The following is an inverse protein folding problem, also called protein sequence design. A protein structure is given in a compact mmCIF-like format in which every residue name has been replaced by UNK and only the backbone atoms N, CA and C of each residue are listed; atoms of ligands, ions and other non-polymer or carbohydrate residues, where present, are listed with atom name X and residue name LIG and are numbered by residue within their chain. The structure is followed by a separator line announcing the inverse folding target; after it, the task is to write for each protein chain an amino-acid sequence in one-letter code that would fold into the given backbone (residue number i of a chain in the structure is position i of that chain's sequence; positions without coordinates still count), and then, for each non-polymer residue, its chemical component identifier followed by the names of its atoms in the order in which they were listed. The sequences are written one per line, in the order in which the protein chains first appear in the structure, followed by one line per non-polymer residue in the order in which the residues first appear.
data_IF_160644539406
#
_entry.id   IF_160644539406
#
_cell.length_a   1.000
_cell.length_b   1.000
_cell.length_c   1.000
_cell.angle_alpha   90.00
_cell.angle_beta   90.00
_cell.angle_gamma   90.00
#
_symmetry.space_group_name_H-M   'P 1'
#
loop_
_entity.id
_entity.type
_entity.pdbx_description
1 polymer ?
#
# COMPACT_ATOMS: atom_id res chain seq x y z
N UNK A 1 -21.48 30.04 -2.06
CA UNK A 1 -19.93 29.95 -2.30
C UNK A 1 -19.70 28.77 -3.03
N UNK A 2 -18.72 29.36 -4.46
CA UNK A 2 -18.12 28.32 -5.05
C UNK A 2 -17.50 27.22 -4.76
N UNK A 3 -17.37 26.47 -4.22
CA UNK A 3 -16.65 25.31 -4.56
C UNK A 3 -15.55 25.26 -5.39
N UNK A 4 -14.30 25.46 -5.22
CA UNK A 4 -13.20 25.68 -6.26
C UNK A 4 -12.90 24.22 -6.43
N UNK A 5 -13.33 24.04 -7.60
CA UNK A 5 -12.54 22.00 -7.83
C UNK A 5 -11.27 22.26 -8.18
N UNK A 6 -10.44 21.99 -7.49
CA UNK A 6 -9.45 21.43 -7.74
C UNK A 6 -9.32 20.17 -9.02
N UNK A 7 -8.96 20.41 -10.73
CA UNK A 7 -8.79 19.20 -10.94
C UNK A 7 -7.31 18.54 -11.10
N UNK A 8 -7.18 17.01 -11.07
CA UNK A 8 -6.23 16.24 -11.14
C UNK A 8 -6.56 15.27 -12.50
N UNK A 9 -4.96 14.57 -12.22
CA UNK A 9 -4.59 13.90 -13.57
C UNK A 9 -5.61 12.64 -13.19
N UNK A 10 -6.32 12.99 -12.36
CA UNK A 10 -7.62 11.77 -12.65
C UNK A 10 -9.02 11.84 -12.17
N UNK A 11 -9.31 13.38 -12.74
CA UNK A 11 -10.23 13.94 -12.41
C UNK A 11 -10.58 14.79 -11.11
N UNK A 12 -11.47 15.18 -10.77
CA UNK A 12 -11.23 16.37 -10.12
C UNK A 12 -11.55 15.63 -8.36
N UNK A 13 -10.69 16.48 -7.76
CA UNK A 13 -10.32 16.05 -6.03
C UNK A 13 -11.83 16.20 -5.28
N UNK A 14 -12.23 14.92 -4.72
CA UNK A 14 -13.53 14.81 -3.64
C UNK A 14 -12.62 14.51 -2.39
N UNK A 15 -13.54 14.83 -1.20
CA UNK A 15 -13.01 14.49 -0.16
C UNK A 15 -13.10 13.01 0.22
N UNK A 16 -12.22 12.69 0.95
CA UNK A 16 -12.18 10.74 0.97
C UNK A 16 -12.90 10.57 2.06
N UNK A 17 -14.49 9.47 2.01
CA UNK A 17 -14.90 9.40 3.14
C UNK A 17 -14.65 7.78 3.61
N UNK A 18 -15.07 7.48 4.74
CA UNK A 18 -14.30 5.88 5.66
C UNK A 18 -14.57 4.39 4.88
N UNK A 19 -15.97 4.60 3.99
CA UNK A 19 -16.11 3.54 3.56
C UNK A 19 -15.37 3.39 2.17
N UNK A 20 -14.96 4.48 1.66
CA UNK A 20 -13.92 4.29 0.75
C UNK A 20 -12.60 4.29 0.53
N UNK A 21 -12.03 4.03 1.98
CA UNK A 21 -10.67 3.64 2.03
C UNK A 21 -11.18 2.33 2.36
N UNK A 22 -12.20 1.44 3.24
CA UNK A 22 -12.28 -0.12 3.31
C UNK A 22 -12.71 -0.30 2.10
N UNK A 23 -12.95 0.03 1.08
CA UNK A 23 -13.19 -0.10 -0.53
C UNK A 23 -12.18 -0.39 -0.86
N UNK A 24 -10.96 0.58 -0.75
CA UNK A 24 -9.63 0.45 -1.07
C UNK A 24 -8.73 -0.55 -0.73
N UNK A 25 -8.97 -0.85 0.49
CA UNK A 25 -8.64 -1.67 1.25
C UNK A 25 -8.79 -3.33 0.85
N UNK A 26 -9.84 -3.40 0.46
CA UNK A 26 -10.70 -4.69 -0.14
C UNK A 26 -10.11 -5.31 -1.78
N UNK A 27 -10.22 -4.01 -1.99
CA UNK A 27 -9.42 -3.98 -4.04
C UNK A 27 -7.74 -4.46 -3.55
N UNK A 28 -7.29 -3.58 -2.87
CA UNK A 28 -5.50 -3.94 -2.43
C UNK A 28 -5.25 -5.11 -1.69
N UNK A 29 -6.10 -5.87 -1.28
CA UNK A 29 -5.84 -7.82 -0.75
C UNK A 29 -6.27 -8.01 -1.91
N UNK A 30 -7.74 -7.96 -2.19
CA UNK A 30 -8.05 -8.83 -3.56
C UNK A 30 -6.50 -8.48 -4.53
N UNK A 31 -6.21 -7.93 -5.38
CA UNK A 31 -4.65 -7.66 -6.08
C UNK A 31 -3.66 -8.65 -5.31
N UNK A 32 -3.28 -8.75 -4.02
CA UNK A 32 -2.49 -9.58 -3.47
C UNK A 32 -2.97 -11.11 -4.11
N UNK A 33 -3.97 -11.44 -4.44
CA UNK A 33 -4.35 -12.84 -4.25
C UNK A 33 -4.68 -13.13 -5.41
N UNK A 34 -5.11 -12.09 -6.29
CA UNK A 34 -5.52 -12.11 -7.77
C UNK A 34 -4.01 -11.69 -8.65
N UNK A 35 -3.68 -12.39 -9.24
CA UNK A 35 -2.24 -11.86 -10.06
C UNK A 35 -2.83 -10.65 -11.61
N UNK A 36 -2.66 -10.19 -11.36
CA UNK A 36 -2.80 -9.50 -13.31
C UNK A 36 -1.33 -9.02 -13.64
N UNK A 37 -1.16 -8.86 -14.94
CA UNK A 37 0.37 -8.41 -15.46
C UNK A 37 0.53 -7.01 -15.46
N UNK A 38 -0.73 -5.92 -15.26
CA UNK A 38 -0.69 -4.64 -15.10
C UNK A 38 -1.99 -3.87 -14.07
N UNK A 39 -1.72 -3.02 -13.52
CA UNK A 39 -2.65 -2.64 -12.35
C UNK A 39 -4.17 -2.37 -13.02
N UNK A 40 -3.76 -1.64 -14.35
CA UNK A 40 -5.44 -1.26 -15.16
C UNK A 40 -6.00 -2.28 -15.26
N UNK A 41 -5.32 -3.81 -15.84
CA UNK A 41 -6.26 -4.66 -16.15
C UNK A 41 -7.20 -5.16 -15.06
N UNK A 42 -7.09 -4.86 -13.92
CA UNK A 42 -8.29 -4.96 -12.81
C UNK A 42 -9.55 -4.18 -13.36
N UNK A 43 -9.50 -3.00 -13.38
CA UNK A 43 -10.67 -2.95 -14.72
C UNK A 43 -10.56 -3.02 -15.95
N UNK A 44 -10.20 -3.75 -16.74
CA UNK A 44 -10.58 -3.71 -17.95
C UNK A 44 -11.83 -4.13 -18.43
N UNK A 45 -12.41 -4.12 -19.33
CA UNK A 45 -13.29 -4.70 -20.24
C UNK A 45 -12.89 -5.89 -21.87
N UNK A 46 -11.90 -6.17 -21.55
CA UNK A 46 -11.50 -7.47 -22.24
C UNK A 46 -11.68 -8.37 -21.38
N UNK A 47 -12.65 -9.08 -22.43
CA UNK A 47 -13.07 -10.79 -22.08
C UNK A 47 -12.42 -11.69 -21.13
N UNK A 48 -10.81 -11.48 -21.69
CA UNK A 48 -9.47 -12.27 -21.45
C UNK A 48 -9.02 -11.41 -19.91
N UNK A 49 -9.64 -10.54 -19.42
CA UNK A 49 -8.86 -9.81 -17.68
C UNK A 49 -10.91 -9.07 -17.30
N UNK A 50 -11.90 -9.76 -17.42
CA UNK A 50 -13.11 -9.09 -17.03
C UNK A 50 -13.36 -9.49 -15.61
N UNK A 51 -13.02 -8.83 -15.12
CA UNK A 51 -13.06 -8.91 -13.44
C UNK A 51 -13.71 -7.96 -13.11
N UNK A 52 -15.11 -7.88 -13.65
CA UNK A 52 -16.56 -6.89 -13.40
C UNK A 52 -16.46 -6.91 -11.83
N UNK A 53 -16.49 -7.55 -10.83
CA UNK A 53 -16.73 -7.48 -9.86
C UNK A 53 -15.63 -5.98 -9.28
N UNK A 54 -14.73 -6.32 -9.20
CA UNK A 54 -13.50 -4.60 -9.01
C UNK A 54 -14.43 -3.56 -9.58
N UNK A 55 -14.33 -3.46 -10.88
CA UNK A 55 -15.10 -2.51 -11.79
C UNK A 55 -16.53 -1.53 -11.04
N UNK A 56 -17.18 -2.91 -10.61
CA UNK A 56 -18.66 -2.82 -9.94
C UNK A 56 -18.21 -1.78 -8.25
N UNK A 57 -17.20 -2.27 -7.47
CA UNK A 57 -17.11 -1.80 -6.45
C UNK A 57 -16.67 -0.36 -6.46
N UNK A 58 -15.54 0.22 -7.47
CA UNK A 58 -14.75 1.29 -7.30
C UNK A 58 -14.42 1.89 -8.83
N UNK A 59 -14.55 3.15 -9.39
CA UNK A 59 -14.29 3.13 -10.65
C UNK A 59 -12.58 3.31 -10.50
N UNK A 60 -11.65 3.12 -11.43
CA UNK A 60 -10.26 3.09 -11.91
C UNK A 60 -9.59 4.75 -11.24
N UNK A 61 -10.23 5.12 -11.56
CA UNK A 61 -9.38 6.62 -11.41
C UNK A 61 -9.62 7.31 -10.12
N UNK A 62 -10.95 6.90 -9.27
CA UNK A 62 -11.31 7.02 -7.77
C UNK A 62 -10.08 6.07 -7.03
N UNK A 63 -9.88 5.07 -7.13
CA UNK A 63 -9.32 3.86 -6.23
C UNK A 63 -7.39 4.52 -6.86
N UNK A 64 -7.16 5.33 -8.01
CA UNK A 64 -5.96 5.88 -8.11
C UNK A 64 -5.62 7.39 -7.54
N UNK A 65 -6.28 8.08 -7.57
CA UNK A 65 -7.12 9.00 -6.60
C UNK A 65 -6.70 8.87 -5.11
N UNK A 66 -7.63 7.80 -4.53
CA UNK A 66 -7.28 7.56 -3.09
C UNK A 66 -6.03 7.20 -2.88
N UNK A 67 -5.48 6.21 -3.70
CA UNK A 67 -4.25 5.32 -3.49
C UNK A 67 -2.82 6.24 -3.61
N UNK A 68 -3.38 7.04 -4.21
CA UNK A 68 -2.06 8.38 -4.67
C UNK A 68 -1.98 9.48 -3.40
N UNK A 69 -2.55 9.61 -2.78
CA UNK A 69 -3.39 10.47 -1.30
C UNK A 69 -2.88 9.98 -0.37
N UNK A 70 -2.60 8.81 -0.04
CA UNK A 70 -2.47 8.06 1.10
C UNK A 70 -1.10 8.86 2.07
N UNK A 71 -1.79 9.43 3.44
CA UNK A 71 -0.65 10.02 4.24
C UNK A 71 -1.00 9.47 5.80
N UNK A 72 -0.14 9.23 6.09
CA UNK A 72 -0.21 8.88 7.68
C UNK A 72 0.54 9.63 8.76
N UNK A 73 0.77 10.98 8.26
CA UNK A 73 1.98 11.81 9.23
C UNK A 73 1.09 12.90 9.31
N UNK A 74 1.25 13.97 9.83
CA UNK A 74 0.37 15.40 9.93
C UNK A 74 2.21 16.15 9.36
N UNK A 75 1.93 17.29 8.68
CA UNK A 75 2.83 17.91 8.51
C UNK A 75 4.26 18.45 9.89
N UNK A 76 3.54 18.52 10.63
CA UNK A 76 4.01 19.09 12.24
C UNK A 76 5.17 18.22 12.34
N UNK A 77 4.60 16.67 12.37
CA UNK A 77 5.39 16.05 12.22
C UNK A 77 6.88 15.47 11.91
N UNK A 78 6.87 16.52 10.52
CA UNK A 78 8.05 16.23 9.74
C UNK A 78 8.95 17.15 9.82
N UNK A 79 8.61 18.48 10.56
CA UNK A 79 9.86 19.01 11.15
C UNK A 79 10.73 18.65 12.88
N UNK A 80 10.42 17.77 13.20
CA UNK A 80 10.79 17.33 13.93
C UNK A 80 11.60 16.11 14.28
N UNK A 81 10.77 14.94 12.85
CA UNK A 81 11.72 13.84 13.31
C UNK A 81 13.18 13.91 12.87
N UNK A 82 14.00 13.28 13.46
CA UNK A 82 14.81 12.67 13.23
C UNK A 82 14.91 11.36 13.40
N UNK A 83 13.83 10.59 12.85
CA UNK A 83 13.22 9.23 12.59
C UNK A 83 13.10 9.52 11.15
N UNK A 84 13.35 8.58 10.34
CA UNK A 84 13.72 8.33 8.83
C UNK A 84 12.14 7.46 8.67
N UNK A 85 11.62 7.03 9.55
CA UNK A 85 10.11 6.08 8.98
C UNK A 85 8.95 7.27 9.62
N UNK A 86 9.39 8.38 10.22
CA UNK A 86 8.05 9.10 10.36
C UNK A 86 6.97 9.04 9.72
N UNK A 87 6.87 9.16 8.35
CA UNK A 87 5.50 9.39 7.80
C UNK A 87 4.82 8.10 8.19
N UNK A 88 5.67 6.47 8.39
CA UNK A 88 4.41 5.69 8.86
C UNK A 88 4.60 5.10 10.26
N UNK A 89 5.38 5.76 10.95
CA UNK A 89 5.69 5.35 12.35
C UNK A 89 4.43 5.23 13.68
N UNK A 90 3.30 5.78 13.26
CA UNK A 90 2.30 5.88 13.88
C UNK A 90 1.05 4.33 13.25
N UNK A 91 1.08 4.11 12.32
CA UNK A 91 0.80 2.82 11.47
C UNK A 91 1.56 1.93 12.28
N UNK A 92 3.08 1.55 12.27
CA UNK A 92 4.05 0.55 12.38
C UNK A 92 3.80 0.24 14.22
N UNK A 93 3.41 1.61 15.22
CA UNK A 93 3.12 1.59 16.39
C UNK A 93 1.90 0.88 16.72
N UNK A 94 0.48 1.45 16.20
CA UNK A 94 -0.35 0.82 15.82
C UNK A 94 -0.85 -1.17 15.56
N UNK A 95 -0.13 -0.86 14.60
CA UNK A 95 -0.09 -2.32 14.28
C UNK A 95 1.03 -3.59 15.26
N UNK A 96 1.79 -2.84 16.11
CA UNK A 96 2.77 -3.49 16.94
C UNK A 96 1.92 -4.02 17.79
N UNK A 97 0.94 -3.02 18.49
CA UNK A 97 0.12 -3.04 19.66
C UNK A 97 -0.84 -4.07 19.56
N UNK A 98 -1.29 -3.72 18.34
CA UNK A 98 -2.43 -4.95 17.54
C UNK A 98 -2.00 -6.61 17.64
N UNK A 99 -0.86 -6.52 17.39
CA UNK A 99 -0.17 -8.14 17.48
C UNK A 99 0.33 -8.59 18.48
N UNK A 100 0.84 -7.67 19.85
CA UNK A 100 0.79 -8.32 21.61
C UNK A 100 -0.10 -8.38 21.73
N UNK A 101 -1.46 -7.87 21.52
CA UNK A 101 -2.53 -7.92 21.98
C UNK A 101 -3.53 -9.02 21.46
N UNK A 102 -2.94 -9.62 20.54
CA UNK A 102 -4.03 -10.50 20.25
C UNK A 102 -2.99 -12.13 20.05
N UNK A 103 -2.38 -12.24 20.22
CA UNK A 103 -1.08 -13.13 19.70
C UNK A 103 0.08 -13.10 21.20
N UNK A 104 -0.57 -14.91 21.34
CA UNK A 104 0.56 -14.84 22.80
C UNK A 104 1.50 -16.29 21.78
N UNK A 105 2.75 -16.27 21.93
CA UNK A 105 3.68 -16.78 21.31
C UNK A 105 3.54 -18.37 21.88
N UNK A 106 4.10 -19.17 20.90
CA UNK A 106 4.30 -20.61 21.39
C UNK A 106 5.93 -20.62 22.28
N UNK A 107 6.10 -21.69 22.51
CA UNK A 107 7.39 -21.48 23.52
C UNK A 107 8.77 -21.51 22.33
N UNK A 108 8.49 -21.72 21.04
CA UNK A 108 9.46 -21.85 19.80
C UNK A 108 9.28 -20.60 19.15
N UNK A 109 10.59 -19.82 18.93
CA UNK A 109 10.05 -18.49 18.07
C UNK A 109 11.59 -17.89 17.08
N UNK A 110 11.34 -18.49 15.85
CA UNK A 110 12.12 -17.75 15.00
C UNK A 110 12.72 -16.47 15.32
N UNK A 111 13.43 -15.77 15.02
CA UNK A 111 13.70 -14.46 14.25
C UNK A 111 14.44 -14.40 13.61
N UNK A 112 14.27 -13.56 12.29
CA UNK A 112 14.78 -13.94 11.10
C UNK A 112 14.55 -11.85 10.52
N UNK A 113 15.15 -11.62 9.47
CA UNK A 113 15.32 -10.57 9.13
C UNK A 113 14.28 -10.74 7.53
N UNK A 114 13.62 -10.34 7.42
CA UNK A 114 12.81 -9.78 5.72
C UNK A 114 13.18 -8.29 5.49
N UNK A 115 13.44 -8.50 4.07
CA UNK A 115 13.58 -7.32 3.09
C UNK A 115 12.86 -7.27 2.07
N UNK A 116 12.09 -6.35 1.86
CA UNK A 116 11.34 -5.80 0.78
C UNK A 116 12.31 -5.08 0.05
N UNK A 117 12.43 -5.69 -1.45
CA UNK A 117 13.08 -4.99 -2.84
C UNK A 117 11.80 -3.87 -2.87
N UNK A 118 13.54 -2.61 -2.79
CA UNK A 118 12.61 -1.29 -3.39
C UNK A 118 13.63 -0.67 -4.44
N UNK A 119 13.46 -0.56 -5.50
CA UNK A 119 13.99 -0.17 -7.07
C UNK A 119 14.58 1.62 -6.99
N UNK A 120 13.76 2.27 -5.80
CA UNK A 120 14.01 4.12 -5.85
C UNK A 120 15.28 3.75 -5.35
N UNK A 121 16.17 4.80 -5.42
CA UNK A 121 17.55 5.25 -4.95
C UNK A 121 17.73 6.70 -3.86
N UNK A 122 15.99 6.88 -4.29
CA UNK A 122 15.81 8.08 -3.23
C UNK A 122 14.96 7.65 -1.85
N UNK A 123 15.11 6.06 -1.69
CA UNK A 123 15.02 5.62 -0.38
C UNK A 123 15.96 5.28 0.95
N UNK A 124 16.03 6.36 1.77
CA UNK A 124 17.45 7.00 2.81
C UNK A 124 17.53 5.15 3.35
N UNK A 125 16.94 4.22 4.07
CA UNK A 125 16.97 2.89 4.61
C UNK A 125 17.30 1.97 3.24
N UNK A 126 17.58 2.17 2.29
CA UNK A 126 18.40 0.98 1.31
C UNK A 126 19.16 -0.26 2.10
N UNK A 127 19.22 -1.36 2.09
CA UNK A 127 20.39 -2.14 2.06
C UNK A 127 20.45 -2.98 1.43
N UNK A 128 22.26 -2.83 1.04
CA UNK A 128 22.63 -3.41 -0.14
C UNK A 128 22.86 -5.07 -0.40
N UNK A 129 22.05 -5.79 -0.77
CA UNK A 129 21.63 -7.05 -1.24
C UNK A 129 22.76 -7.92 -1.86
N UNK A 130 23.30 -8.80 -1.46
CA UNK A 130 24.42 -9.68 -2.08
C UNK A 130 23.88 -10.42 -3.39
N UNK A 131 24.40 -10.70 -4.30
CA UNK A 131 23.53 -11.41 -5.37
C UNK A 131 22.82 -12.62 -5.39
N UNK A 132 23.46 -13.32 -4.54
CA UNK A 132 22.73 -14.86 -4.18
C UNK A 132 21.70 -14.52 -3.62
N UNK A 133 21.66 -13.63 -2.18
CA UNK A 133 20.47 -13.78 -1.68
C UNK A 133 19.23 -12.96 -2.42
N UNK A 134 19.20 -12.05 -3.52
CA UNK A 134 18.48 -11.67 -4.50
C UNK A 134 17.85 -12.63 -5.14
N UNK A 135 18.16 -13.55 -5.38
CA UNK A 135 17.70 -14.67 -6.61
C UNK A 135 16.60 -16.00 -5.37
N UNK A 136 16.91 -15.85 -4.08
CA UNK A 136 15.75 -16.38 -3.04
C UNK A 136 14.79 -15.49 -2.92
N UNK A 137 14.85 -14.36 -2.49
CA UNK A 137 13.78 -13.39 -2.31
C UNK A 137 12.42 -13.17 -3.25
N UNK A 138 13.37 -13.18 -4.28
CA UNK A 138 12.34 -13.13 -5.43
C UNK A 138 11.74 -14.28 -6.01
N UNK A 139 11.94 -15.88 -5.32
CA UNK A 139 10.98 -16.72 -5.57
C UNK A 139 9.66 -16.42 -4.53
N UNK A 140 10.10 -15.74 -3.51
CA UNK A 140 8.84 -15.51 -2.46
C UNK A 140 8.14 -14.94 -2.53
N UNK A 141 8.39 -13.46 -2.93
CA UNK A 141 7.47 -12.85 -3.28
C UNK A 141 6.12 -12.56 -4.64
N UNK A 142 6.63 -13.21 -5.22
CA UNK A 142 5.64 -14.08 -6.28
C UNK A 142 4.78 -15.12 -5.74
N UNK A 143 4.49 -15.38 -4.93
CA UNK A 143 3.51 -16.14 -4.23
C UNK A 143 2.47 -15.55 -3.61
#
# INVERSE_FOLDING_TARGET
IKTQTQSGRYGDFQNIVPPEIRLTDSITILMGIVKMPVLPFFWSTDEIFDYSYIRNVMRRDRFLQIYGSLHFSDAISALEANDNLYKIRKLCNMYKEVFKNNYCPGRELSVDESLELWKSERFRLRVSIPREKKRRDRNVSYM
#
